data_IF_644589708515
#
_entry.id   IF_644589708515
#
_cell.length_a   1.000
_cell.length_b   1.000
_cell.length_c   1.000
_cell.angle_alpha   90.00
_cell.angle_beta   90.00
_cell.angle_gamma   90.00
#
_symmetry.space_group_name_H-M   'P 1'
#
loop_
_entity.id
_entity.type
_entity.pdbx_description
1 polymer ?
#
# COMPACT_ATOMS: atom_id res chain seq x y z
N UNK A 1 -21.08 10.22 4.96
CA UNK A 1 -20.35 11.52 3.75
C UNK A 1 -19.71 12.27 4.03
N UNK A 2 -18.61 12.66 3.18
CA UNK A 2 -17.80 13.11 3.31
C UNK A 2 -17.35 14.76 3.48
N UNK A 3 -16.30 14.60 4.48
CA UNK A 3 -16.07 15.98 4.46
C UNK A 3 -14.46 16.53 3.93
N UNK A 4 -14.40 16.91 2.69
CA UNK A 4 -13.26 17.26 2.24
C UNK A 4 -13.25 18.61 2.39
N UNK A 5 -12.07 18.96 3.66
CA UNK A 5 -12.14 20.26 3.73
C UNK A 5 -10.24 20.49 3.50
N UNK A 6 -9.79 19.67 2.32
CA UNK A 6 -9.16 20.00 1.16
C UNK A 6 -9.25 21.75 0.82
N UNK A 7 -8.57 22.16 0.45
CA UNK A 7 -8.23 23.52 -0.08
C UNK A 7 -9.65 24.53 0.09
N UNK A 8 -9.64 25.70 0.88
CA UNK A 8 -10.44 26.20 1.32
C UNK A 8 -11.32 26.96 0.20
N UNK A 9 -10.58 26.57 -0.87
CA UNK A 9 -11.01 27.26 -2.08
C UNK A 9 -12.19 26.48 -3.07
N UNK A 10 -12.27 25.02 -2.45
CA UNK A 10 -12.58 23.88 -2.80
C UNK A 10 -14.63 24.14 -2.65
N UNK A 11 -15.26 24.00 -3.07
CA UNK A 11 -17.02 23.62 -2.39
C UNK A 11 -16.50 22.12 -2.03
N UNK A 12 -17.49 21.99 -0.75
CA UNK A 12 -17.05 21.11 0.42
C UNK A 12 -17.78 19.99 -0.75
N UNK A 13 -17.25 19.20 -1.34
CA UNK A 13 -17.66 17.36 -1.77
C UNK A 13 -18.26 16.51 -0.81
N UNK A 14 -19.83 16.57 -0.81
CA UNK A 14 -20.83 15.66 -0.18
C UNK A 14 -21.27 14.92 -0.91
N UNK A 15 -20.51 13.67 -0.86
CA UNK A 15 -20.74 12.15 -1.42
C UNK A 15 -21.30 12.04 -0.34
N UNK A 16 -23.09 11.53 -0.78
CA UNK A 16 -23.85 11.02 0.28
C UNK A 16 -23.77 9.31 -0.15
N UNK A 17 -23.38 8.49 1.34
CA UNK A 17 -23.49 7.08 0.79
C UNK A 17 -24.34 6.72 0.75
N UNK A 18 -24.14 5.64 -0.70
CA UNK A 18 -25.51 4.88 -1.38
C UNK A 18 -26.65 4.71 -0.44
N UNK A 19 -27.96 4.97 -1.27
CA UNK A 19 -28.96 4.71 -0.67
C UNK A 19 -29.23 3.34 0.23
N UNK A 20 -29.52 3.65 1.37
CA UNK A 20 -29.76 2.15 2.68
C UNK A 20 -28.55 2.20 3.16
N UNK A 21 -27.86 2.94 2.96
CA UNK A 21 -26.08 2.76 4.06
C UNK A 21 -26.53 4.09 4.88
N UNK A 22 -26.20 3.79 6.40
CA UNK A 22 -26.19 4.73 7.13
C UNK A 22 -24.26 5.14 7.53
N UNK A 23 -23.80 5.89 7.17
CA UNK A 23 -22.91 6.23 8.11
C UNK A 23 -22.42 5.30 9.65
N UNK A 24 -21.54 4.70 9.65
CA UNK A 24 -21.19 4.57 11.24
C UNK A 24 -20.53 5.44 12.23
N UNK A 25 -19.97 6.57 11.79
CA UNK A 25 -19.44 7.75 11.77
C UNK A 25 -20.27 9.34 11.50
N UNK A 26 -20.68 9.89 12.55
CA UNK A 26 -21.45 11.37 11.49
C UNK A 26 -20.26 12.57 12.25
N UNK A 27 -19.27 11.93 12.97
CA UNK A 27 -18.60 13.26 13.48
C UNK A 27 -17.49 13.96 12.24
N UNK A 28 -17.24 14.83 12.04
CA UNK A 28 -16.90 15.47 11.31
C UNK A 28 -15.11 15.16 11.02
N UNK A 29 -14.58 15.00 12.26
CA UNK A 29 -13.53 14.27 12.41
C UNK A 29 -13.34 13.57 13.55
N UNK A 30 -13.33 12.24 13.56
CA UNK A 30 -13.48 11.51 13.85
C UNK A 30 -12.17 10.78 14.24
N UNK A 31 -10.97 10.73 14.08
CA UNK A 31 -9.50 10.80 14.01
C UNK A 31 -9.13 11.30 15.29
N UNK A 32 -7.96 11.29 16.13
CA UNK A 32 -7.36 11.46 16.89
C UNK A 32 -6.30 11.82 16.22
N UNK A 33 -5.98 13.51 16.48
CA UNK A 33 -4.74 13.69 15.74
C UNK A 33 -3.35 13.33 16.39
N UNK A 34 -2.39 13.26 16.06
CA UNK A 34 -0.86 12.61 16.57
C UNK A 34 -0.94 11.75 17.43
N UNK A 35 0.19 11.65 18.45
CA UNK A 35 0.26 9.88 19.17
C UNK A 35 -0.70 10.16 19.75
N UNK A 36 -1.60 8.43 19.95
CA UNK A 36 -2.76 9.08 20.84
C UNK A 36 -3.49 7.23 20.98
N UNK A 37 -4.22 7.54 21.31
CA UNK A 37 -5.64 5.93 21.60
C UNK A 37 -6.85 6.19 20.84
N UNK A 38 -6.87 5.67 19.93
CA UNK A 38 -7.99 5.90 19.05
C UNK A 38 -9.11 4.47 19.36
N UNK A 39 -10.16 4.68 17.96
CA UNK A 39 -11.06 3.29 17.97
C UNK A 39 -10.85 3.18 16.94
N UNK A 40 -10.95 1.57 16.84
CA UNK A 40 -11.04 0.82 15.56
C UNK A 40 -12.85 0.92 15.29
N UNK A 41 -12.84 0.09 13.95
CA UNK A 41 -14.24 -0.46 13.74
C UNK A 41 -14.36 -1.73 13.66
N UNK A 42 -14.75 -2.60 14.05
CA UNK A 42 -15.04 -4.35 13.55
C UNK A 42 -16.08 -4.16 13.14
N UNK A 43 -15.84 -5.35 11.63
CA UNK A 43 -16.57 -5.77 10.62
C UNK A 43 -16.89 -6.90 10.28
N UNK A 44 -17.93 -7.33 11.23
CA UNK A 44 -18.59 -9.13 10.84
C UNK A 44 -19.56 -9.45 9.70
N UNK A 45 -19.12 -10.38 9.03
CA UNK A 45 -20.10 -11.07 7.72
C UNK A 45 -20.37 -12.11 7.82
N UNK A 46 -21.55 -13.46 7.22
CA UNK A 46 -22.10 -14.40 7.31
C UNK A 46 -21.68 -14.85 6.44
N UNK A 47 -20.63 -14.70 5.40
CA UNK A 47 -20.02 -15.07 4.11
C UNK A 47 -19.02 -14.56 3.58
N UNK A 48 -17.98 -15.40 3.10
CA UNK A 48 -16.68 -14.53 2.85
C UNK A 48 -17.08 -13.50 2.17
N UNK A 49 -16.08 -12.61 2.20
CA UNK A 49 -16.08 -10.87 1.82
C UNK A 49 -14.36 -11.34 1.31
N UNK A 50 -13.93 -9.51 0.67
CA UNK A 50 -13.17 -8.87 0.48
C UNK A 50 -13.14 -7.62 0.83
N UNK A 51 -12.31 -7.38 1.84
CA UNK A 51 -12.45 -5.78 2.27
C UNK A 51 -11.54 -4.67 1.67
N UNK A 52 -11.84 -3.74 0.93
CA UNK A 52 -10.81 -2.74 1.27
C UNK A 52 -11.17 -1.40 2.19
N UNK A 53 -10.54 -0.71 2.85
CA UNK A 53 -10.02 0.34 3.11
C UNK A 53 -10.04 1.76 2.27
N UNK A 54 -10.88 2.60 1.49
CA UNK A 54 -10.50 3.51 0.62
C UNK A 54 -10.77 5.05 1.15
N UNK A 55 -9.87 5.47 1.04
CA UNK A 55 -9.93 7.23 1.92
C UNK A 55 -9.74 7.97 0.47
N UNK A 56 -10.56 8.48 0.31
CA UNK A 56 -12.49 8.31 0.32
C UNK A 56 -12.70 7.60 -0.38
N UNK A 57 -13.75 6.96 -0.58
CA UNK A 57 -14.48 5.70 -1.61
C UNK A 57 -15.47 6.95 -2.11
N UNK A 58 -15.16 7.53 -3.48
CA UNK A 58 -15.32 8.14 -4.12
C UNK A 58 -14.72 9.90 -4.24
N UNK A 59 -13.27 8.92 -4.30
CA UNK A 59 -12.17 9.97 -3.57
C UNK A 59 -11.83 10.83 -5.03
N UNK A 60 -11.98 10.64 -6.27
CA UNK A 60 -11.23 11.09 -7.42
C UNK A 60 -11.98 12.77 -7.50
N UNK A 61 -12.11 13.33 -6.58
CA UNK A 61 -12.36 14.33 -6.71
C UNK A 61 -12.16 15.08 -4.85
N UNK A 62 -11.58 14.38 -4.43
CA UNK A 62 -10.98 14.39 -3.01
C UNK A 62 -9.11 15.58 -3.00
N UNK A 63 -8.51 15.84 -2.04
CA UNK A 63 -7.17 16.77 -1.99
C UNK A 63 -6.57 15.26 -1.56
N UNK A 64 -6.54 14.37 -1.03
CA UNK A 64 -5.84 13.33 -0.21
C UNK A 64 -6.67 12.01 -0.19
N UNK A 65 -6.16 10.95 -1.15
CA UNK A 65 -6.79 9.79 -1.60
C UNK A 65 -5.75 8.78 -1.08
N UNK A 66 -6.31 7.82 -0.62
CA UNK A 66 -5.48 6.00 -0.58
C UNK A 66 -6.25 5.41 -0.43
N UNK A 67 -5.77 3.91 -0.65
CA UNK A 67 -6.56 2.64 -0.16
C UNK A 67 -5.58 1.64 0.02
N UNK A 68 -6.28 0.50 1.52
CA UNK A 68 -5.30 -0.83 1.28
C UNK A 68 -6.25 -1.90 1.53
N UNK A 69 -5.83 -2.56 1.08
CA UNK A 69 -6.28 -4.08 1.60
C UNK A 69 -6.44 -4.54 2.82
N UNK A 70 -7.78 -4.76 3.03
CA UNK A 70 -8.12 -5.42 4.67
C UNK A 70 -7.85 -6.75 4.63
N UNK A 71 -6.74 -7.39 5.57
CA UNK A 71 -6.44 -8.12 6.14
C UNK A 71 -7.64 -9.04 7.18
N UNK A 72 -8.48 -10.15 7.43
CA UNK A 72 -9.20 -10.42 8.54
C UNK A 72 -8.32 -10.56 9.64
N UNK A 73 -8.67 -10.82 10.76
CA UNK A 73 -8.55 -10.87 11.31
C UNK A 73 -7.95 -12.16 12.00
N UNK A 74 -8.13 -13.12 11.28
CA UNK A 74 -7.10 -14.81 11.08
C UNK A 74 -6.37 -14.25 10.26
N UNK A 75 -5.80 -13.34 9.70
CA UNK A 75 -4.57 -13.04 9.26
C UNK A 75 -3.19 -12.41 10.36
N UNK A 76 -3.80 -11.67 11.41
CA UNK A 76 -2.94 -10.96 11.99
C UNK A 76 -2.02 -12.27 12.70
N UNK A 77 -1.20 -11.27 13.50
CA UNK A 77 0.13 -12.02 14.33
C UNK A 77 0.29 -11.22 15.40
N UNK A 78 1.85 -11.53 16.26
CA UNK A 78 2.09 -11.38 17.23
C UNK A 78 3.41 -10.47 16.71
N UNK A 79 3.75 -10.96 15.52
CA UNK A 79 5.36 -10.40 15.39
C UNK A 79 5.38 -9.35 13.95
N UNK A 80 5.89 -8.27 13.93
CA UNK A 80 5.78 -7.22 12.80
C UNK A 80 7.07 -6.34 12.86
N UNK A 81 7.74 -6.43 11.16
CA UNK A 81 8.63 -5.21 11.19
C UNK A 81 7.39 -3.88 10.47
N UNK A 82 7.63 -2.57 11.11
CA UNK A 82 7.01 -1.91 11.32
C UNK A 82 7.28 -1.07 9.65
N UNK A 83 5.91 -0.64 9.12
CA UNK A 83 6.68 -0.31 7.51
C UNK A 83 5.81 1.27 7.59
N UNK A 84 6.44 2.46 7.50
CA UNK A 84 5.65 3.44 7.34
C UNK A 84 5.65 4.67 5.75
N UNK A 85 5.28 5.49 5.76
CA UNK A 85 5.48 6.33 4.72
C UNK A 85 6.86 7.19 4.91
N UNK A 86 7.30 7.96 3.94
CA UNK A 86 8.77 8.53 4.23
C UNK A 86 8.76 9.72 5.34
N UNK A 87 9.84 10.11 5.52
CA UNK A 87 9.59 11.36 6.58
C UNK A 87 8.77 12.17 6.31
N UNK A 88 8.70 13.03 6.89
CA UNK A 88 8.02 14.57 7.47
C UNK A 88 8.23 15.43 6.08
N UNK A 89 7.23 15.42 5.39
CA UNK A 89 7.00 16.20 4.07
C UNK A 89 7.25 17.47 4.51
N UNK A 90 8.22 17.97 3.84
CA UNK A 90 8.59 19.72 4.05
C UNK A 90 7.04 20.88 2.92
N UNK A 91 6.54 19.95 2.19
CA UNK A 91 5.60 20.21 1.26
C UNK A 91 4.70 20.61 2.35
N UNK A 92 3.81 19.65 2.51
CA UNK A 92 2.49 19.19 3.01
C UNK A 92 2.61 19.53 4.57
N UNK A 93 3.37 19.48 5.03
CA UNK A 93 3.35 19.20 6.71
C UNK A 93 3.15 18.22 7.11
N UNK A 94 2.79 16.89 6.07
CA UNK A 94 2.28 15.57 6.69
C UNK A 94 3.37 15.22 7.08
N UNK A 95 3.24 14.04 8.06
CA UNK A 95 4.00 12.97 8.67
C UNK A 95 3.70 11.68 8.84
N UNK A 96 4.91 10.54 8.81
CA UNK A 96 4.15 9.52 8.85
C UNK A 96 4.06 9.08 9.79
N UNK A 97 3.22 7.92 9.91
CA UNK A 97 2.09 7.07 11.26
C UNK A 97 2.69 5.76 11.03
N UNK A 98 2.27 4.81 12.20
CA UNK A 98 2.33 3.67 12.56
C UNK A 98 1.20 3.76 12.96
N UNK A 99 -0.22 2.73 13.14
CA UNK A 99 -1.30 2.60 13.75
C UNK A 99 -1.28 1.06 14.21
N UNK A 100 -1.35 0.29 15.62
CA UNK A 100 -1.75 -1.07 15.88
C UNK A 100 -2.71 -0.81 16.39
N UNK A 101 -3.79 -2.30 16.23
CA UNK A 101 -5.00 -2.25 16.35
C UNK A 101 -5.23 -3.39 17.05
N UNK A 102 -5.74 -3.66 18.60
CA UNK A 102 -6.13 -4.46 19.39
C UNK A 102 -7.12 -5.47 19.24
N UNK A 103 -6.85 -6.81 19.23
CA UNK A 103 -8.12 -7.78 18.88
C UNK A 103 -8.67 -8.53 20.09
N UNK A 104 -8.04 -8.65 21.53
CA UNK A 104 -8.06 -8.69 22.74
C UNK A 104 -7.86 -7.82 23.68
N UNK A 105 -8.34 -8.09 24.96
CA UNK A 105 -8.14 -6.70 25.95
C UNK A 105 -6.86 -7.09 27.12
N UNK A 106 -6.32 -6.13 27.21
CA UNK A 106 -5.15 -6.46 27.82
C UNK A 106 -3.87 -6.51 26.67
N UNK A 107 -4.06 -6.94 25.39
CA UNK A 107 -3.13 -6.82 24.76
C UNK A 107 -1.67 -5.66 25.07
N UNK A 108 -0.46 -6.97 25.50
CA UNK A 108 0.41 -5.68 24.90
C UNK A 108 1.68 -5.68 24.12
N UNK A 109 1.66 -4.70 23.83
CA UNK A 109 3.32 -4.47 22.46
C UNK A 109 3.71 -3.68 22.92
N UNK A 110 5.49 -4.30 22.41
CA UNK A 110 6.25 -4.01 22.55
C UNK A 110 7.45 -3.18 21.71
N UNK A 111 7.31 -2.83 21.24
CA UNK A 111 8.08 -1.67 20.29
C UNK A 111 9.66 -1.56 20.47
N UNK A 112 10.35 -1.98 19.57
CA UNK A 112 12.16 -1.13 19.56
C UNK A 112 12.14 -0.52 18.19
N UNK A 113 11.96 0.80 18.84
CA UNK A 113 11.61 2.08 17.69
C UNK A 113 13.07 2.01 16.80
N UNK A 114 12.96 2.29 15.72
CA UNK A 114 13.92 3.13 14.81
C UNK A 114 14.67 4.24 15.50
N UNK A 115 13.92 4.86 15.46
CA UNK A 115 13.74 6.30 15.80
C UNK A 115 12.83 6.42 17.24
N UNK A 116 13.04 7.81 18.06
CA UNK A 116 12.41 8.20 19.31
C UNK A 116 10.85 8.26 19.02
N UNK A 117 10.16 7.27 20.16
CA UNK A 117 8.71 8.18 19.77
C UNK A 117 8.34 9.15 20.72
N UNK A 118 7.75 10.08 19.44
CA UNK A 118 7.25 11.41 20.24
C UNK A 118 6.12 10.56 21.37
N UNK A 119 6.16 11.07 22.51
CA UNK A 119 4.66 10.89 23.41
C UNK A 119 3.83 11.91 22.83
N UNK A 120 2.17 11.38 23.21
CA UNK A 120 0.91 12.24 22.59
C UNK A 120 0.16 11.60 23.57
N UNK A 121 -1.47 12.32 23.78
CA UNK A 121 -2.86 11.75 24.52
C UNK A 121 -2.64 10.27 24.66
N UNK A 122 -1.88 10.46 26.32
CA UNK A 122 -2.29 8.49 26.81
C UNK A 122 -1.18 7.35 26.22
N UNK A 123 -0.23 8.30 25.62
CA UNK A 123 0.82 7.10 24.88
C UNK A 123 2.40 7.94 25.30
N UNK A 124 3.11 7.05 25.87
CA UNK A 124 4.35 7.69 26.49
C UNK A 124 5.51 7.33 25.34
N UNK A 125 6.44 8.62 25.16
CA UNK A 125 7.29 8.54 24.78
C UNK A 125 8.20 7.06 24.60
N UNK A 126 9.46 6.94 23.98
CA UNK A 126 10.45 6.20 23.65
C UNK A 126 11.25 6.35 23.27
N UNK A 127 12.48 5.95 23.63
CA UNK A 127 13.88 6.62 23.29
C UNK A 127 13.94 5.72 22.39
N UNK A 128 15.25 5.81 20.59
CA UNK A 128 15.21 5.01 19.78
C UNK A 128 15.61 3.37 20.15
N UNK A 129 16.05 2.54 19.55
CA UNK A 129 16.76 1.36 19.77
C UNK A 129 15.71 0.48 21.73
N UNK A 130 15.19 1.55 22.15
CA UNK A 130 14.91 1.52 23.91
C UNK A 130 13.48 0.00 23.72
N UNK A 131 13.68 -1.11 24.26
CA UNK A 131 12.08 -1.76 23.73
C UNK A 131 11.15 -0.72 25.21
N UNK A 132 9.92 -0.48 24.66
CA UNK A 132 8.78 -0.07 25.28
C UNK A 132 7.99 -1.14 24.95
N UNK A 133 7.07 -1.05 26.12
CA UNK A 133 5.59 -1.68 26.23
C UNK A 133 4.34 -0.71 26.24
N UNK A 134 3.39 -1.29 25.27
CA UNK A 134 2.07 -0.20 25.90
C UNK A 134 1.59 -1.23 25.69
N UNK A 135 0.00 -0.88 26.14
CA UNK A 135 -1.18 -1.81 26.37
C UNK A 135 -2.51 -1.36 25.16
N UNK A 136 -2.52 -2.40 24.63
CA UNK A 136 -3.96 -2.15 23.62
C UNK A 136 -4.91 -2.54 23.75
N UNK A 137 -6.19 -2.73 24.22
CA UNK A 137 -7.84 -2.97 24.10
C UNK A 137 -8.62 -3.48 22.99
N UNK A 138 -9.45 -4.24 22.98
CA UNK A 138 -9.86 -4.82 21.73
C UNK A 138 -10.51 -3.39 21.22
N UNK A 139 -10.56 -3.16 20.39
CA UNK A 139 -11.21 -2.17 19.16
C UNK A 139 -10.46 -1.02 19.53
N UNK A 140 -9.28 -0.87 20.02
CA UNK A 140 -8.53 0.16 20.20
C UNK A 140 -7.15 0.49 19.39
N UNK A 141 -7.29 1.71 19.05
CA UNK A 141 -5.64 2.06 18.24
C UNK A 141 -4.55 2.21 18.86
N UNK A 142 -3.44 2.25 19.01
CA UNK A 142 -2.71 2.52 19.48
C UNK A 142 -1.74 3.70 18.25
N UNK A 143 -1.36 4.81 18.08
CA UNK A 143 -0.91 5.48 16.94
C UNK A 143 0.31 6.42 17.46
N UNK A 144 1.24 5.77 16.55
CA UNK A 144 2.25 6.81 16.60
C UNK A 144 2.30 8.08 15.06
N UNK A 145 2.24 8.74 15.41
CA UNK A 145 2.49 10.02 14.52
C UNK A 145 3.59 10.88 14.62
N UNK A 146 3.87 10.63 13.91
CA UNK A 146 5.49 12.20 14.19
C UNK A 146 6.37 11.91 12.40
N UNK A 147 7.21 13.21 12.77
CA UNK A 147 7.95 13.74 11.72
C UNK A 147 8.79 12.60 11.05
N UNK A 148 9.77 11.68 12.26
CA UNK A 148 10.78 10.40 12.40
C UNK A 148 9.79 9.52 11.85
N UNK A 149 10.37 8.82 10.64
CA UNK A 149 10.17 6.93 10.55
C UNK A 149 10.23 6.40 11.43
N UNK A 150 9.55 5.46 11.36
CA UNK A 150 9.51 4.76 12.65
C UNK A 150 9.31 3.66 11.77
N UNK A 151 9.84 3.24 10.09
CA UNK A 151 10.03 1.95 9.50
C UNK A 151 11.38 1.12 10.04
N UNK A 152 11.41 0.20 9.97
CA UNK A 152 11.93 -0.75 10.59
C UNK A 152 11.85 -1.11 12.22
N UNK A 153 11.01 -0.37 12.89
CA UNK A 153 11.06 -0.98 13.73
C UNK A 153 10.67 -2.22 14.54
N UNK A 154 10.85 -2.96 14.79
CA UNK A 154 10.58 -4.40 15.64
C UNK A 154 9.29 -4.50 16.85
N UNK A 155 8.12 -5.07 16.39
CA UNK A 155 6.66 -5.04 17.25
C UNK A 155 6.59 -6.45 17.39
N UNK A 156 6.30 -6.95 18.66
CA UNK A 156 5.88 -7.89 19.53
C UNK A 156 4.61 -7.44 19.96
N UNK A 157 3.62 -8.43 20.28
CA UNK A 157 2.39 -8.52 20.93
C UNK A 157 1.91 -9.83 21.76
N UNK A 158 1.74 -9.68 23.12
CA UNK A 158 1.62 -10.81 24.46
C UNK A 158 -0.33 -12.08 23.11
N UNK A 159 -1.17 -11.07 22.19
CA UNK A 159 -1.83 -11.71 21.34
C UNK A 159 -1.62 -10.88 20.23
N UNK A 160 -2.27 -11.55 18.82
CA UNK A 160 -2.72 -11.19 17.74
C UNK A 160 -3.13 -9.83 17.61
N UNK A 161 -2.09 -8.62 16.79
CA UNK A 161 -3.08 -7.34 16.04
C UNK A 161 -2.62 -7.00 14.56
N UNK A 162 -3.64 -6.31 14.35
CA UNK A 162 -3.18 -5.47 12.94
C UNK A 162 -2.39 -4.49 13.36
N UNK A 163 -1.45 -4.11 11.82
CA UNK A 163 -0.86 -3.14 11.39
C UNK A 163 -0.77 -2.23 10.42
N UNK A 164 -1.07 -1.32 10.58
CA UNK A 164 -0.95 -0.26 9.46
C UNK A 164 0.22 0.47 9.52
N UNK A 165 0.65 0.99 8.34
CA UNK A 165 2.04 2.43 8.51
C UNK A 165 1.25 3.06 6.99
N UNK A 166 1.31 4.14 7.55
CA UNK A 166 1.37 5.42 5.98
C UNK A 166 1.83 6.71 6.42
N UNK A 167 1.42 7.59 5.54
CA UNK A 167 1.38 9.43 6.11
C UNK A 167 0.05 10.09 5.55
N UNK A 168 0.60 11.05 6.59
CA UNK A 168 -0.57 11.99 6.43
C UNK A 168 -0.81 12.68 5.46
N UNK A 169 0.48 13.17 4.68
CA UNK A 169 0.22 13.44 3.25
C UNK A 169 1.68 13.36 2.55
N UNK A 170 1.86 12.37 2.01
CA UNK A 170 2.90 12.13 1.25
C UNK A 170 3.59 12.51 0.58
N UNK A 171 4.88 12.96 0.37
CA UNK A 171 5.22 13.44 -0.85
C UNK A 171 6.62 12.71 -0.57
N UNK A 172 7.40 12.45 -2.47
CA UNK A 172 8.19 11.14 -2.62
C UNK A 172 9.45 12.42 -3.48
N UNK A 173 10.74 12.41 -2.60
CA UNK A 173 12.07 12.59 -3.57
C UNK A 173 11.93 13.98 -3.33
N UNK A 174 12.25 14.74 -4.42
CA UNK A 174 12.32 15.98 -4.93
C UNK A 174 10.93 16.75 -5.46
N UNK A 175 9.92 15.97 -5.31
CA UNK A 175 8.53 16.32 -5.71
C UNK A 175 7.79 17.68 -5.39
N UNK A 176 7.94 18.42 -6.24
CA UNK A 176 7.45 20.31 -5.82
C UNK A 176 5.89 19.91 -5.83
N UNK A 177 5.49 19.52 -5.92
CA UNK A 177 3.36 18.94 -6.53
C UNK A 177 3.27 17.47 -6.25
N UNK A 178 3.09 17.08 -5.59
CA UNK A 178 1.79 17.15 -4.79
C UNK A 178 1.43 16.43 -3.55
N UNK A 179 0.57 16.38 -2.72
CA UNK A 179 1.02 15.60 -1.24
C UNK A 179 -0.72 14.58 -1.29
N UNK A 180 -0.59 13.15 -1.06
CA UNK A 180 -1.48 12.57 -1.04
C UNK A 180 -1.11 11.88 0.51
N UNK A 181 -2.57 11.28 0.79
CA UNK A 181 -2.83 10.47 2.50
C UNK A 181 -2.29 8.87 1.38
N UNK A 182 -1.14 8.22 2.43
CA UNK A 182 -0.96 6.74 2.43
C UNK A 182 -1.40 6.12 3.08
N UNK A 183 -1.56 4.71 3.25
CA UNK A 183 -1.56 3.92 4.24
C UNK A 183 -1.77 2.60 3.68
N UNK A 184 -1.35 1.27 4.08
CA UNK A 184 -1.22 -0.07 3.38
C UNK A 184 -1.39 -0.76 5.44
N UNK A 185 -2.46 -1.75 5.38
CA UNK A 185 -2.35 -2.75 6.08
C UNK A 185 -1.03 -3.88 5.99
N UNK A 186 0.33 -3.62 7.40
CA UNK A 186 1.47 -4.17 6.77
C UNK A 186 1.26 -6.08 7.25
N UNK A 187 1.60 -6.86 6.31
CA UNK A 187 1.66 -8.14 6.69
C UNK A 187 2.41 -8.41 7.51
N UNK A 188 2.11 -9.70 8.73
CA UNK A 188 2.99 -9.57 9.85
C UNK A 188 4.19 -10.54 9.26
N UNK A 189 5.35 -10.79 10.10
CA UNK A 189 6.64 -11.27 9.40
C UNK A 189 6.35 -12.91 8.71
N UNK A 190 5.56 -13.43 9.12
CA UNK A 190 5.03 -14.89 8.31
C UNK A 190 4.77 -15.23 7.19
N UNK A 191 4.32 -14.20 6.91
CA UNK A 191 3.92 -13.52 5.47
C UNK A 191 4.52 -13.15 4.91
N UNK A 192 5.67 -12.33 5.10
CA UNK A 192 6.86 -12.15 4.46
C UNK A 192 7.87 -13.03 3.36
N UNK A 193 7.98 -12.46 2.11
CA UNK A 193 8.64 -13.25 1.14
C UNK A 193 10.11 -13.34 1.05
N UNK A 194 11.26 -14.34 0.62
CA UNK A 194 12.27 -14.28 0.87
C UNK A 194 12.19 -14.06 -1.17
N UNK A 195 11.74 -13.90 -1.89
CA UNK A 195 11.47 -13.28 -3.26
C UNK A 195 10.24 -12.70 -3.22
N UNK A 196 10.21 -11.66 -4.20
CA UNK A 196 9.37 -10.88 -4.71
C UNK A 196 9.93 -10.29 -6.11
N UNK A 197 8.57 -9.68 -7.22
CA UNK A 197 8.58 -9.57 -8.24
C UNK A 197 8.23 -8.00 -8.59
N UNK A 198 9.14 -7.17 -8.87
CA UNK A 198 8.99 -5.75 -8.57
C UNK A 198 8.09 -5.35 -9.82
N UNK A 199 7.14 -4.85 -10.00
CA UNK A 199 6.70 -4.43 -11.30
C UNK A 199 5.91 -3.62 -11.43
N UNK A 200 6.38 -1.94 -11.67
CA UNK A 200 5.42 -0.74 -11.32
C UNK A 200 4.06 -0.67 -12.51
N UNK A 201 2.95 0.47 -12.03
CA UNK A 201 2.49 0.85 -12.89
C UNK A 201 2.71 1.32 -14.12
N UNK A 202 2.02 1.40 -15.59
CA UNK A 202 2.04 1.62 -16.77
C UNK A 202 2.61 3.52 -16.70
N UNK A 203 3.27 4.27 -17.73
CA UNK A 203 4.17 5.15 -17.71
C UNK A 203 2.70 5.70 -17.53
N UNK A 204 2.01 7.02 -16.79
CA UNK A 204 0.96 7.84 -16.68
C UNK A 204 1.42 9.04 -17.74
N UNK A 205 2.05 9.39 -18.33
CA UNK A 205 2.62 10.60 -19.56
C UNK A 205 3.53 10.03 -20.40
N UNK A 206 2.50 10.47 -21.78
CA UNK A 206 3.28 9.76 -22.82
C UNK A 206 4.58 10.38 -23.05
N UNK A 207 5.61 9.48 -23.54
CA UNK A 207 6.98 9.46 -23.90
C UNK A 207 7.73 10.15 -22.59
N UNK A 208 7.21 9.38 -21.46
CA UNK A 208 8.05 9.56 -20.23
C UNK A 208 8.38 8.39 -20.07
N UNK A 209 9.62 7.80 -19.24
CA UNK A 209 10.04 6.62 -18.66
C UNK A 209 10.28 6.27 -17.00
N UNK A 210 9.21 6.62 -16.62
CA UNK A 210 9.27 6.79 -15.16
C UNK A 210 9.66 5.59 -14.38
N UNK A 211 10.05 5.95 -13.23
CA UNK A 211 10.73 5.05 -12.47
C UNK A 211 11.03 5.61 -11.04
N UNK A 212 9.63 5.06 -10.62
CA UNK A 212 9.37 5.24 -9.27
C UNK A 212 10.27 4.29 -8.42
N UNK A 213 9.85 4.97 -7.04
CA UNK A 213 10.70 4.01 -5.42
C UNK A 213 10.35 2.74 -5.74
N UNK A 214 11.19 1.76 -5.21
CA UNK A 214 10.53 0.81 -4.39
C UNK A 214 11.14 0.75 -2.93
N UNK A 215 10.98 0.50 -1.69
CA UNK A 215 11.08 0.14 -0.56
C UNK A 215 11.33 -1.26 0.33
N UNK A 216 12.60 -1.83 0.34
CA UNK A 216 12.84 -2.88 0.98
C UNK A 216 12.97 -2.79 2.54
N UNK A 217 12.70 -3.50 3.53
CA UNK A 217 12.87 -3.55 4.90
C UNK A 217 13.01 -4.97 4.87
N UNK A 218 14.09 -4.55 5.74
CA UNK A 218 14.71 -6.16 6.29
C UNK A 218 13.99 -6.89 7.18
N UNK A 219 13.52 -8.19 7.68
CA UNK A 219 13.08 -8.95 8.67
C UNK A 219 13.50 -10.02 9.20
N UNK A 220 15.05 -10.00 8.74
CA UNK A 220 16.57 -10.79 9.28
C UNK A 220 17.49 -10.13 9.49
N UNK A 221 18.42 -10.12 10.31
CA UNK A 221 20.06 -10.35 10.10
C UNK A 221 20.94 -10.86 9.12
N UNK A 222 21.72 -10.22 8.89
CA UNK A 222 22.38 -11.25 7.32
C UNK A 222 21.71 -11.48 6.09
N UNK A 223 20.50 -10.60 5.65
CA UNK A 223 19.74 -11.07 4.08
C UNK A 223 20.95 -10.82 3.50
N UNK A 224 21.23 -11.57 2.42
CA UNK A 224 22.22 -11.48 1.19
C UNK A 224 20.93 -11.44 0.06
N UNK A 225 21.20 -9.93 -1.20
CA UNK A 225 19.57 -10.50 -1.83
C UNK A 225 20.32 -10.30 -3.30
N UNK A 226 19.87 -10.61 -3.89
CA UNK A 226 20.32 -11.54 -5.75
C UNK A 226 19.14 -10.69 -6.33
N UNK A 227 19.41 -10.33 -7.70
CA UNK A 227 18.80 -9.51 -8.67
C UNK A 227 18.54 -10.28 -10.06
N UNK A 228 17.77 -9.98 -11.11
CA UNK A 228 17.05 -10.67 -11.67
C UNK A 228 16.17 -9.67 -12.92
N UNK A 229 17.27 -9.49 -13.90
CA UNK A 229 18.01 -9.36 -14.77
C UNK A 229 19.58 -9.28 -14.25
N UNK A 230 19.20 -7.72 -12.77
CA UNK A 230 20.26 -7.12 -12.69
C UNK A 230 19.63 -6.15 -11.23
N UNK A 231 20.14 -5.63 -10.05
CA UNK A 231 19.77 -4.83 -9.39
C UNK A 231 19.71 -3.60 -9.88
N UNK A 232 18.49 -3.15 -10.00
CA UNK A 232 18.56 -2.06 -10.15
C UNK A 232 19.34 -0.68 -9.36
N UNK A 233 19.49 0.31 -9.98
CA UNK A 233 20.49 1.20 -9.42
C UNK A 233 19.89 2.01 -7.93
N UNK A 234 21.05 1.45 -7.06
CA UNK A 234 20.70 2.21 -5.63
C UNK A 234 19.85 1.11 -4.79
N UNK A 235 19.47 -0.13 -5.28
CA UNK A 235 19.26 -1.34 -4.70
C UNK A 235 20.05 -2.26 -3.68
N UNK A 236 19.75 -2.76 -2.40
CA UNK A 236 21.18 -3.21 -1.69
C UNK A 236 21.42 -4.39 -2.22
N UNK A 237 22.52 -4.94 -1.75
CA UNK A 237 23.22 -6.10 -1.92
C UNK A 237 22.66 -7.23 -0.77
N UNK A 238 22.98 -6.49 -0.07
CA UNK A 238 22.66 -6.92 1.75
C UNK A 238 21.49 -6.47 2.51
N UNK A 239 20.30 -7.23 3.32
CA UNK A 239 20.02 -6.20 4.51
C UNK A 239 20.11 -6.46 5.86
N UNK A 240 20.20 -5.67 6.72
CA UNK A 240 19.75 -6.23 8.52
C UNK A 240 18.11 -5.95 8.56
N UNK A 241 18.19 -6.71 10.08
CA UNK A 241 16.84 -6.68 10.88
C UNK A 241 16.38 -4.75 10.98
N UNK A 242 15.31 -4.79 10.55
CA UNK A 242 14.78 -2.95 10.65
C UNK A 242 15.69 -2.39 9.63
N UNK A 243 16.61 -2.81 8.75
CA UNK A 243 17.00 -1.97 7.69
C UNK A 243 15.81 -1.33 6.84
N UNK A 244 15.55 -0.50 6.46
CA UNK A 244 14.99 0.20 5.55
C UNK A 244 16.15 0.76 4.22
N UNK A 245 15.74 0.73 3.10
CA UNK A 245 16.41 1.16 1.57
C UNK A 245 15.69 1.46 0.91
N UNK A 246 15.45 2.08 -0.10
CA UNK A 246 14.94 2.89 -1.36
C UNK A 246 15.84 3.05 -2.72
N UNK A 247 15.48 2.86 -3.72
CA UNK A 247 15.71 2.70 -5.01
C UNK A 247 14.78 2.80 -6.18
N UNK A 248 15.02 3.74 -6.87
CA UNK A 248 14.45 3.88 -7.97
C UNK A 248 14.28 2.43 -9.34
N UNK A 249 13.52 1.92 -9.70
CA UNK A 249 13.08 1.55 -10.98
C UNK A 249 12.09 1.51 -11.69
N UNK A 250 12.29 1.37 -13.10
CA UNK A 250 11.45 1.78 -14.65
C UNK A 250 11.09 -0.11 -15.28
N UNK A 251 11.90 -0.32 -14.92
CA UNK A 251 11.97 -2.14 -15.47
C UNK A 251 11.81 -2.81 -14.32
N UNK A 252 11.05 -3.65 -15.18
CA UNK A 252 10.34 -5.01 -14.14
C UNK A 252 12.01 -5.90 -13.97
N UNK A 253 11.65 -6.35 -12.26
CA UNK A 253 13.16 -6.85 -11.87
C UNK A 253 12.13 -8.48 -10.89
N UNK A 254 13.16 -8.80 -10.51
CA UNK A 254 13.12 -10.03 -9.45
C UNK A 254 13.89 -9.73 -8.37
N UNK A 255 13.73 -9.76 -7.07
CA UNK A 255 15.07 -9.53 -6.30
C UNK A 255 14.92 -11.35 -4.99
N UNK A 256 15.78 -11.48 -4.50
CA UNK A 256 15.75 -12.75 -3.98
C UNK A 256 16.92 -12.65 -2.79
N UNK A 257 16.39 -13.24 -1.24
CA UNK A 257 17.27 -13.04 -0.36
C UNK A 257 17.80 -14.60 -1.05
N UNK A 258 18.73 -15.00 -0.02
CA UNK A 258 19.31 -16.33 0.04
C UNK A 258 18.46 -17.71 0.44
N UNK A 259 17.58 -17.61 1.39
CA UNK A 259 16.46 -18.66 1.66
C UNK A 259 15.19 -18.00 2.75
N UNK A 260 14.10 -19.07 2.97
CA UNK A 260 13.17 -18.37 3.79
C UNK A 260 13.21 -18.35 4.98
N UNK A 261 14.39 -18.24 5.44
CA UNK A 261 14.85 -17.97 6.86
C UNK A 261 15.12 -16.56 6.98
N UNK A 262 15.20 -15.60 5.75
CA UNK A 262 15.77 -14.47 5.44
C UNK A 262 14.27 -14.01 5.04
N UNK A 263 13.44 -13.22 5.69
CA UNK A 263 12.76 -12.48 4.31
C UNK A 263 12.69 -11.35 4.41
N UNK A 264 11.79 -10.60 3.73
CA UNK A 264 11.87 -8.74 4.04
C UNK A 264 10.75 -8.59 3.01
N UNK A 265 10.34 -7.12 3.50
CA UNK A 265 9.13 -6.30 3.17
C UNK A 265 9.54 -5.92 1.55
N UNK A 266 8.28 -5.57 0.72
CA UNK A 266 8.42 -5.01 -0.10
C UNK A 266 7.37 -4.18 -0.40
N UNK A 267 7.61 -2.54 -1.01
CA UNK A 267 6.59 -1.62 -1.14
C UNK A 267 7.07 -1.19 -3.07
N UNK A 268 5.89 -0.99 -3.81
CA UNK A 268 5.85 -0.30 -4.48
C UNK A 268 5.71 1.35 -4.36
N UNK A 269 5.63 2.29 -5.14
CA UNK A 269 5.15 3.61 -5.18
C UNK A 269 4.80 4.35 -6.21
N UNK A 270 4.24 5.42 -6.51
CA UNK A 270 3.61 6.30 -7.17
C UNK A 270 4.29 7.40 -6.88
N UNK A 271 5.24 8.64 -7.30
CA UNK A 271 5.22 9.54 -6.89
C UNK A 271 4.28 10.83 -7.62
N UNK A 272 4.30 12.03 -7.23
CA UNK A 272 3.35 13.47 -7.32
C UNK A 272 3.65 13.04 -9.24
N UNK A 273 2.82 14.04 -9.53
CA UNK A 273 3.01 14.29 -11.08
C UNK A 273 4.65 15.17 -11.50
N UNK A 274 4.37 16.00 -10.41
CA UNK A 274 6.25 17.25 -10.54
C UNK A 274 7.02 16.42 -11.50
N UNK A 275 7.37 15.60 -11.21
CA UNK A 275 8.53 15.11 -11.90
C UNK A 275 8.44 14.76 -13.61
N UNK A 276 7.30 14.66 -14.05
CA UNK A 276 6.75 14.25 -15.00
C UNK A 276 5.76 15.11 -15.75
N UNK A 277 5.37 16.45 -14.97
CA UNK A 277 4.94 16.99 -15.28
C UNK A 277 4.88 18.51 -14.58
N UNK A 278 6.44 18.89 -15.04
CA UNK A 278 6.75 20.46 -14.45
C UNK A 278 6.01 21.58 -14.63
N UNK A 279 5.34 21.54 -15.30
CA UNK A 279 4.06 22.87 -16.04
C UNK A 279 2.88 22.41 -15.21
N UNK A 280 2.70 21.05 -14.24
CA UNK A 280 1.53 21.00 -13.67
C UNK A 280 0.12 21.16 -14.52
N UNK A 281 0.25 20.55 -15.58
CA UNK A 281 -0.81 21.00 -16.57
C UNK A 281 -1.49 19.96 -16.81
N UNK A 282 -1.04 18.47 -16.49
CA UNK A 282 -1.80 17.26 -16.61
C UNK A 282 -2.16 16.21 -15.28
N UNK A 283 -1.39 16.42 -13.96
CA UNK A 283 -1.73 16.19 -12.83
C UNK A 283 -2.12 14.90 -12.56
N UNK A 284 -1.65 13.98 -13.51
CA UNK A 284 -2.14 12.58 -13.01
C UNK A 284 -0.83 11.64 -12.39
N UNK A 285 -2.02 11.88 -11.10
CA UNK A 285 -1.78 10.96 -10.04
C UNK A 285 -0.73 11.32 -8.83
N UNK A 286 -0.86 11.40 -7.82
CA UNK A 286 -0.47 11.99 -6.73
C UNK A 286 0.73 10.66 -5.65
N UNK A 287 1.44 11.14 -4.96
CA UNK A 287 2.22 9.85 -3.96
C UNK A 287 1.48 8.83 -3.76
N UNK A 288 1.89 8.01 -3.82
CA UNK A 288 0.82 6.88 -2.97
C UNK A 288 2.01 5.21 -2.88
N UNK A 289 2.04 4.61 -1.68
CA UNK A 289 2.51 3.35 -2.09
C UNK A 289 1.63 2.01 -1.64
N UNK A 290 2.37 0.87 -2.52
CA UNK A 290 1.33 -0.73 -2.37
C UNK A 290 2.49 -1.71 -1.63
N UNK A 291 1.83 -2.50 -0.80
CA UNK A 291 2.70 -3.65 -1.01
C UNK A 291 2.59 -4.72 -1.52
N UNK A 292 3.69 -4.74 -2.24
CA UNK A 292 4.09 -5.75 -3.02
C UNK A 292 3.99 -7.22 -2.17
N UNK A 293 3.28 -7.91 -2.95
CA UNK A 293 3.07 -9.45 -2.76
C UNK A 293 3.35 -10.34 -2.90
N UNK A 294 4.23 -11.24 -2.09
CA UNK A 294 5.15 -12.02 -2.67
C UNK A 294 4.80 -13.18 -3.19
N UNK A 295 4.84 -14.03 -4.21
CA UNK A 295 4.82 -15.02 -4.92
C UNK A 295 4.10 -16.36 -4.12
N UNK A 296 4.49 -16.67 -3.35
CA UNK A 296 4.16 -17.75 -1.72
C UNK A 296 2.53 -17.03 -1.68
N UNK A 297 2.24 -16.03 -1.72
CA UNK A 297 1.21 -15.63 -1.16
C UNK A 297 -0.22 -15.22 -2.18
N UNK A 298 -0.21 -15.39 -3.49
CA UNK A 298 -0.65 -15.23 -4.83
C UNK A 298 -1.95 -16.10 -4.26
N UNK A 299 -2.93 -15.68 -4.92
CA UNK A 299 -4.23 -16.58 -5.50
C UNK A 299 -4.26 -16.74 -7.01
N UNK A 300 -5.26 -17.67 -7.06
CA UNK A 300 -5.85 -18.09 -8.02
C UNK A 300 -7.02 -17.29 -8.72
N UNK A 301 -7.67 -16.37 -7.91
CA UNK A 301 -8.81 -15.64 -7.78
C UNK A 301 -8.92 -14.48 -7.55
N UNK A 302 -9.52 -13.86 -8.53
CA UNK A 302 -9.46 -12.24 -7.18
C UNK A 302 -11.43 -11.79 -7.38
N UNK A 303 -11.66 -11.33 -6.31
CA UNK A 303 -13.00 -10.24 -6.58
C UNK A 303 -12.74 -8.74 -5.77
N UNK A 304 -12.40 -8.00 -6.99
CA UNK A 304 -12.00 -6.67 -6.68
C UNK A 304 -13.31 -5.79 -6.46
N UNK A 305 -12.86 -4.41 -6.55
CA UNK A 305 -13.58 -2.91 -7.01
C UNK A 305 -12.31 -2.06 -7.04
N UNK A 306 -12.93 -1.18 -8.27
CA UNK A 306 -12.27 -0.11 -8.57
C UNK A 306 -13.54 1.13 -8.35
N UNK A 307 -13.03 2.23 -7.85
CA UNK A 307 -13.82 3.46 -7.27
C UNK A 307 -14.21 4.15 -9.15
N UNK A 308 -15.32 4.20 -9.26
CA UNK A 308 -16.01 4.57 -10.36
C UNK A 308 -15.78 6.32 -10.79
N UNK A 309 -14.90 6.91 -9.41
CA UNK A 309 -14.90 8.63 -9.61
C UNK A 309 -13.29 8.77 -10.15
N UNK A 310 -12.54 7.43 -10.17
CA UNK A 310 -11.37 7.61 -11.12
C UNK A 310 -11.09 7.81 -12.01
N UNK A 311 -10.62 8.47 -13.32
CA UNK A 311 -10.77 8.38 -14.56
C UNK A 311 -10.05 7.25 -15.46
N UNK A 312 -8.68 7.11 -14.23
CA UNK A 312 -8.06 6.21 -14.83
C UNK A 312 -7.89 5.02 -14.26
N UNK A 313 -7.24 3.89 -14.42
CA UNK A 313 -7.31 2.36 -13.39
C UNK A 313 -6.44 1.44 -14.19
N UNK A 314 -5.24 1.39 -13.99
CA UNK A 314 -4.52 0.09 -14.32
C UNK A 314 -4.46 -1.07 -13.26
N UNK A 315 -4.45 -1.95 -13.94
CA UNK A 315 -3.95 -3.37 -13.14
C UNK A 315 -2.39 -3.54 -13.61
N UNK A 316 -2.01 -4.22 -12.63
CA UNK A 316 -0.58 -5.03 -12.71
C UNK A 316 -0.81 -6.36 -12.46
N UNK A 317 -0.36 -7.24 -13.30
CA UNK A 317 -0.27 -8.77 -12.91
C UNK A 317 0.70 -9.39 -13.20
N UNK A 318 0.98 -10.40 -12.15
CA UNK A 318 2.41 -10.95 -12.27
C UNK A 318 2.24 -12.54 -12.26
N UNK A 319 2.50 -13.24 -13.10
CA UNK A 319 2.23 -14.83 -12.81
C UNK A 319 3.50 -15.41 -13.00
N UNK A 320 3.71 -16.72 -11.96
CA UNK A 320 4.78 -17.51 -11.68
C UNK A 320 4.64 -18.90 -12.93
N UNK A 321 5.96 -19.58 -13.45
CA UNK A 321 6.00 -20.73 -14.59
C UNK A 321 5.50 -21.90 -13.75
N UNK A 322 4.59 -22.59 -13.77
CA UNK A 322 4.54 -24.00 -13.47
C UNK A 322 5.06 -25.01 -13.79
N UNK A 323 5.02 -26.34 -13.61
CA UNK A 323 5.01 -27.31 -14.27
C UNK A 323 4.98 -27.67 -15.73
N UNK A 324 3.78 -26.82 -16.14
CA UNK A 324 2.98 -27.04 -17.81
C UNK A 324 3.53 -25.84 -18.34
N UNK A 325 4.05 -24.83 -18.30
CA UNK A 325 4.26 -23.55 -18.05
C UNK A 325 3.55 -22.51 -17.73
N UNK A 326 3.22 -21.36 -18.06
CA UNK A 326 2.53 -20.26 -17.47
C UNK A 326 0.82 -20.26 -18.09
N UNK A 327 0.20 -20.34 -16.75
CA UNK A 327 -1.57 -20.60 -16.69
C UNK A 327 -2.09 -19.44 -17.00
N UNK A 328 -3.13 -19.26 -17.80
CA UNK A 328 -3.75 -18.38 -18.30
C UNK A 328 -4.50 -17.93 -17.59
N UNK A 329 -4.63 -16.58 -17.49
CA UNK A 329 -5.79 -15.68 -16.47
C UNK A 329 -6.58 -14.74 -17.52
N UNK A 330 -8.15 -15.15 -16.83
CA UNK A 330 -9.30 -14.30 -17.66
C UNK A 330 -9.81 -13.33 -17.03
N UNK A 331 -10.07 -12.02 -17.25
CA UNK A 331 -10.49 -11.00 -16.60
C UNK A 331 -12.13 -10.71 -17.12
N UNK A 332 -13.33 -11.09 -16.44
CA UNK A 332 -14.67 -11.01 -16.19
C UNK A 332 -14.50 -10.28 -17.91
N UNK A 333 -14.48 -8.65 -17.66
CA UNK A 333 -14.99 -7.52 -19.01
C UNK A 333 -14.03 -7.90 -19.87
N UNK A 334 -12.87 -8.61 -19.86
CA UNK A 334 -11.49 -8.37 -21.20
C UNK A 334 -11.38 -9.94 -21.40
N UNK A 335 -12.04 -11.11 -20.96
CA UNK A 335 -11.61 -12.67 -21.14
C UNK A 335 -10.13 -13.03 -21.06
N UNK A 336 -9.67 -13.40 -21.84
CA UNK A 336 -8.70 -14.89 -21.68
C UNK A 336 -6.75 -13.37 -21.95
N UNK A 337 -6.46 -12.96 -20.90
CA UNK A 337 -5.09 -12.03 -21.16
C UNK A 337 -4.23 -12.20 -21.90
N UNK A 338 -3.61 -11.00 -22.40
CA UNK A 338 -2.42 -11.10 -23.20
C UNK A 338 -1.76 -10.52 -23.12
N UNK A 339 -0.27 -10.30 -24.24
CA UNK A 339 0.81 -9.02 -23.94
C UNK A 339 1.62 -9.28 -22.66
N UNK A 340 1.68 -10.62 -22.07
CA UNK A 340 2.58 -10.97 -21.09
C UNK A 340 3.87 -10.59 -21.45
N UNK A 341 4.95 -10.15 -20.50
CA UNK A 341 6.48 -10.11 -21.13
C UNK A 341 7.05 -10.66 -19.95
N UNK A 342 8.22 -11.61 -20.09
CA UNK A 342 9.16 -11.91 -19.29
C UNK A 342 9.86 -10.62 -18.17
N UNK A 343 9.97 -11.23 -16.67
CA UNK A 343 10.04 -10.48 -16.14
C UNK A 343 11.86 -11.06 -15.39
N UNK A 344 13.24 -10.31 -16.01
CA UNK A 344 14.57 -11.25 -16.20
C UNK A 344 14.51 -11.89 -16.46
N UNK A 345 15.46 -12.95 -16.82
CA UNK A 345 16.33 -13.46 -17.96
C UNK A 345 15.87 -15.34 -17.28
N UNK A 346 14.95 -15.51 -16.22
CA UNK A 346 15.50 -16.65 -15.68
C UNK A 346 14.28 -17.68 -15.94
N UNK A 347 13.32 -16.95 -16.83
CA UNK A 347 12.00 -17.20 -17.51
C UNK A 347 10.92 -18.18 -16.30
N UNK A 348 10.80 -17.66 -15.32
CA UNK A 348 10.48 -17.82 -14.12
C UNK A 348 8.93 -16.70 -13.77
N UNK A 349 9.51 -15.70 -14.12
CA UNK A 349 8.01 -14.92 -14.05
C UNK A 349 7.73 -14.04 -15.65
N UNK A 350 6.31 -13.84 -15.25
CA UNK A 350 5.89 -12.84 -16.31
C UNK A 350 4.87 -12.07 -16.03
N UNK A 351 4.78 -11.04 -16.68
CA UNK A 351 3.95 -9.32 -16.28
C UNK A 351 3.36 -9.36 -17.30
N UNK A 352 2.24 -8.70 -17.30
CA UNK A 352 0.80 -7.46 -17.98
C UNK A 352 0.33 -6.60 -17.06
N UNK A 353 -0.15 -5.56 -18.23
CA UNK A 353 -0.86 -4.49 -17.62
C UNK A 353 -1.76 -4.04 -18.73
N UNK A 354 -3.13 -3.89 -17.57
CA UNK A 354 -4.24 -3.93 -18.27
C UNK A 354 -4.91 -2.76 -17.95
N UNK A 355 -5.15 -1.63 -18.70
CA UNK A 355 -6.25 -0.47 -19.04
C UNK A 355 -7.93 -1.40 -18.15
N UNK A 356 -8.44 -0.27 -17.76
CA UNK A 356 -9.87 -0.90 -17.39
C UNK A 356 -10.40 0.99 -17.76
N UNK A 357 -9.76 1.85 -17.44
CA UNK A 357 -10.05 3.30 -17.70
C UNK A 357 -9.21 3.59 -18.23
N UNK A 358 -9.10 4.68 -18.95
CA UNK A 358 -8.26 6.36 -19.14
C UNK A 358 -8.51 7.33 -19.77
N UNK A 359 -7.78 8.29 -19.43
CA UNK A 359 -7.88 9.66 -19.98
C UNK A 359 -9.19 10.03 -19.40
N UNK A 360 -10.67 10.17 -19.79
CA UNK A 360 -11.53 11.13 -19.17
C UNK A 360 -12.59 9.42 -19.17
N UNK A 361 -12.49 8.77 -18.27
CA UNK A 361 -13.19 7.49 -17.85
C UNK A 361 -14.08 6.38 -19.14
N UNK A 362 -12.57 6.85 -20.03
CA UNK A 362 -12.70 5.65 -21.32
C UNK A 362 -12.54 4.12 -21.35
N UNK A 363 -13.73 3.34 -21.12
CA UNK A 363 -13.57 2.14 -20.46
C UNK A 363 -12.41 1.39 -21.34
N UNK A 364 -11.98 0.43 -21.81
CA UNK A 364 -10.85 -0.28 -22.19
C UNK A 364 -10.95 -1.88 -22.40
N UNK A 365 -11.08 -2.13 -23.65
CA UNK A 365 -11.65 -3.69 -23.94
C UNK A 365 -12.81 -4.14 -23.49
N UNK A 366 -13.85 -2.97 -23.42
CA UNK A 366 -15.12 -4.08 -22.56
C UNK A 366 -14.97 -3.82 -21.50
N UNK A 367 -13.81 -3.09 -20.67
CA UNK A 367 -13.86 -2.70 -19.23
C UNK A 367 -14.42 -1.32 -18.79
N UNK A 368 -14.63 -1.17 -17.65
CA UNK A 368 -14.62 0.23 -16.52
C UNK A 368 -14.45 0.23 -15.26
N UNK A 369 -14.68 1.24 -14.43
CA UNK A 369 -14.53 1.08 -13.50
C UNK A 369 -15.47 -0.12 -12.84
N UNK A 370 -15.56 -0.44 -11.45
CA UNK A 370 -16.39 -1.27 -10.41
C UNK A 370 -15.81 -2.49 -10.02
N UNK A 371 -17.13 -3.82 -9.98
CA UNK A 371 -16.87 -4.79 -9.38
C UNK A 371 -16.33 -5.47 -10.54
N UNK A 372 -14.96 -6.10 -10.30
CA UNK A 372 -14.37 -7.16 -11.11
C UNK A 372 -14.04 -8.36 -10.65
N UNK A 373 -14.07 -9.69 -11.07
CA UNK A 373 -13.76 -10.72 -11.02
C UNK A 373 -12.59 -11.38 -12.27
N UNK A 374 -11.41 -12.00 -11.43
CA UNK A 374 -10.34 -12.42 -12.49
C UNK A 374 -9.42 -13.97 -11.86
N UNK A 375 -9.23 -14.93 -13.10
CA UNK A 375 -9.46 -16.43 -12.48
C UNK A 375 -8.29 -16.74 -13.24
N UNK A 376 -7.40 -17.77 -12.87
CA UNK A 376 -6.45 -17.94 -12.93
C UNK A 376 -6.12 -19.94 -12.81
N UNK A 377 -5.87 -20.71 -13.44
CA UNK A 377 -5.62 -22.44 -12.48
C UNK A 377 -4.45 -22.21 -12.03
N UNK A 378 -3.38 -21.35 -11.68
CA UNK A 378 -2.59 -20.86 -11.18
C UNK A 378 -2.40 -19.73 -10.67
N UNK A 379 -1.84 -19.69 -9.12
CA UNK A 379 -1.69 -18.53 -8.61
C UNK A 379 -1.22 -17.29 -9.26
N UNK A 380 -1.80 -15.63 -9.18
CA UNK A 380 -1.38 -15.04 -10.18
C UNK A 380 -1.00 -13.70 -8.59
N UNK A 381 -0.36 -12.66 -9.19
CA UNK A 381 -0.20 -11.41 -8.40
C UNK A 381 -1.26 -10.29 -9.00
N UNK A 382 -1.53 -9.73 -8.34
CA UNK A 382 -2.99 -8.56 -8.60
C UNK A 382 -2.81 -7.55 -7.98
N UNK A 383 -2.59 -6.21 -8.86
CA UNK A 383 -2.00 -4.72 -7.76
C UNK A 383 -2.99 -4.04 -8.93
N UNK A 384 -3.94 -3.11 -7.94
CA UNK A 384 -4.81 -2.12 -8.65
C UNK A 384 -3.80 -0.83 -8.64
N UNK A 385 -4.01 -0.27 -9.51
CA UNK A 385 -3.64 1.28 -9.42
C UNK A 385 -4.60 2.49 -10.21
N UNK A 386 -5.28 3.21 -9.53
CA UNK A 386 -6.03 4.28 -9.92
C UNK A 386 -5.67 6.02 -9.80
N UNK A 387 -5.74 6.68 -10.54
CA UNK A 387 -5.13 8.24 -10.78
C UNK A 387 -5.99 8.88 -11.20
N UNK A 388 -6.39 10.07 -11.16
CA UNK A 388 -6.94 11.22 -11.99
C UNK A 388 -6.08 11.83 -13.04
N UNK A 389 -6.57 12.60 -13.39
CA UNK A 389 -6.44 13.14 -15.22
C UNK A 389 -7.02 14.68 -15.31
N UNK A 390 -6.17 15.33 -16.11
CA UNK A 390 -6.74 16.83 -16.43
C UNK A 390 -7.76 16.55 -17.99
N UNK A 391 -8.36 15.33 -18.13
CA UNK A 391 -8.97 15.41 -19.38
C UNK A 391 -10.46 15.27 -18.70
N UNK A 392 -10.63 15.00 -17.08
CA UNK A 392 -11.79 15.60 -16.51
C UNK A 392 -12.36 16.66 -16.55
N UNK A 393 -11.19 17.98 -16.64
CA UNK A 393 -11.39 19.30 -16.74
C UNK A 393 -10.32 20.00 -15.97
N UNK A 394 -10.03 20.88 -16.44
CA UNK A 394 -9.16 21.76 -15.60
C UNK A 394 -9.42 22.68 -14.21
N UNK A 395 -8.54 22.88 -13.70
CA UNK A 395 -9.15 23.99 -12.32
C UNK A 395 -10.46 23.66 -11.32
N UNK A 396 -10.69 24.25 -10.74
CA UNK A 396 -11.78 24.44 -9.49
C UNK A 396 -13.33 23.71 -9.88
N UNK A 397 -13.00 24.37 -10.99
CA UNK A 397 -15.11 24.14 -11.87
C UNK A 397 -15.41 22.60 -12.74
N UNK A 398 -16.55 21.91 -12.29
CA UNK A 398 -16.86 20.72 -12.39
C UNK A 398 -16.08 20.27 -12.22
N UNK A 399 -16.17 18.68 -12.86
CA UNK A 399 -15.45 17.18 -12.10
C UNK A 399 -13.88 17.54 -12.40
N UNK A 400 -13.24 17.82 -11.07
CA UNK A 400 -11.97 17.64 -11.72
C UNK A 400 -11.41 16.42 -10.26
N UNK A 401 -10.22 15.88 -11.15
CA UNK A 401 -9.56 15.24 -10.83
C UNK A 401 -7.97 14.64 -10.44
N UNK A 402 -7.80 16.08 -11.14
CA UNK A 402 -5.70 15.81 -11.43
C UNK A 402 -5.31 15.91 -9.63
N UNK A 403 -4.21 14.98 -9.46
CA UNK A 403 -3.27 15.35 -8.26
C UNK A 403 -3.93 14.25 -7.05
N UNK A 404 -4.56 12.82 -7.53
CA UNK A 404 -5.34 12.04 -6.85
C UNK A 404 -4.48 10.81 -7.12
N UNK A 405 -4.43 9.51 -6.32
CA UNK A 405 -4.43 8.67 -6.56
C UNK A 405 -4.42 7.75 -5.52
N UNK A 406 -5.01 6.17 -5.75
CA UNK A 406 -4.98 4.87 -4.94
C UNK A 406 -4.24 3.89 -5.23
N UNK A 407 -3.91 3.00 -4.24
CA UNK A 407 -3.51 1.71 -5.02
C UNK A 407 -3.58 0.83 -4.23
N UNK A 408 -3.92 -0.53 -4.37
CA UNK A 408 -3.78 -1.89 -3.44
C UNK A 408 -3.70 -2.96 -3.93
N UNK A 409 -3.33 -3.87 -3.09
CA UNK A 409 -2.98 -5.33 -3.44
C UNK A 409 -4.32 -5.94 -3.96
N UNK A 410 -5.07 -6.05 -4.74
CA UNK A 410 -6.44 -7.30 -5.07
C UNK A 410 -6.89 -8.36 -3.86
N UNK A 411 -5.87 -8.52 -3.60
CA UNK A 411 -5.95 -9.83 -2.27
C UNK A 411 -4.81 -10.65 -1.62
N UNK A 412 -4.47 -11.51 -0.78
CA UNK A 412 -3.23 -12.45 -0.98
C UNK A 412 -3.67 -13.49 0.13
N UNK A 413 -2.89 -14.68 0.20
CA UNK A 413 -3.07 -15.97 1.01
C UNK A 413 -2.93 -15.20 2.38
N UNK A 414 -3.51 -15.69 3.05
CA UNK A 414 -3.32 -15.58 4.72
C UNK A 414 -2.55 -16.62 5.59
N UNK A 415 -1.99 -17.83 4.76
CA UNK A 415 -1.05 -18.96 5.20
C UNK A 415 0.31 -18.43 5.48
N UNK A 416 0.84 -18.89 6.58
CA UNK A 416 2.05 -18.67 6.51
C UNK A 416 2.99 -19.25 5.25
N UNK A 417 3.94 -18.51 4.96
CA UNK A 417 5.00 -19.20 3.74
C UNK A 417 6.70 -18.97 4.66
N UNK A 418 7.08 -18.30 5.90
CA UNK A 418 8.00 -18.70 6.28
C UNK A 418 7.69 -18.81 7.90
N UNK A 419 8.58 -19.36 9.09
CA UNK A 419 8.56 -19.92 10.29
C UNK A 419 9.54 -18.61 10.95
N UNK A 420 9.96 -17.49 10.75
CA UNK A 420 11.06 -16.24 11.45
C UNK A 420 10.31 -16.04 12.21
N UNK A 421 10.70 -15.62 13.72
CA UNK A 421 10.16 -14.92 14.51
C UNK A 421 11.50 -14.00 14.51
N UNK A 422 10.94 -12.62 14.64
CA UNK A 422 12.18 -11.91 15.20
C UNK A 422 12.10 -11.74 16.90
N UNK A 423 13.10 -12.02 17.87
CA UNK A 423 13.31 -12.26 19.08
C UNK A 423 12.95 -10.44 19.58
N UNK A 424 12.71 -10.68 20.77
CA UNK A 424 12.74 -9.34 21.54
C UNK A 424 14.34 -8.80 21.71
N UNK A 425 14.23 -7.86 21.06
CA UNK A 425 15.85 -7.12 21.18
C UNK A 425 16.07 -6.83 22.45
N UNK A 426 16.70 -7.81 22.70
CA UNK A 426 17.67 -8.13 24.41
C UNK A 426 18.66 -6.68 24.19
N UNK A 427 18.52 -5.58 24.88
CA UNK A 427 19.29 -4.73 25.59
C UNK A 427 20.81 -5.28 25.66
#
# INVERSE_FOLDING_TARGET
SKYDKGFPSLPPLNYSCPAGVTPAITTLDPAPHGTSLGTAFHITTDGPIVAYDEYPYGGGQSAMTSATLLLPVSAWDTNYVAVDGFAASQLSGGVAFIDVVGEQDGTTVTISPSAAITAGKGVAGAAAGTPTTYTVNRGQVLQFTQSAELGGSILQSSQPVGVWGGHTGLNIGTDDCCADGAHQQIPPVRALGSEYVGVRYRDRYAGTDESPPFRLVGAANGTTLTYDPAPPTGAPATLSLGQVVEFDAGDPFVVRSQDAQHPFYMSGHMTGAGPYDPNQTDGRGDPEFVNVIPPGEFLSSYVFFTDPTYPETNLVLTRAQGSSGFADVSLDCAGTLTGWTPVGTGGKYEYTRIDLSTGNFQGQNGCNNGRHSITSTAPFGLTVWAWGSAATGSGLTGFYTQYVSYAYPAGQSIAPINVVVIPPMSQ
#
